data_IF_042352220255
#
_entry.id   IF_042352220255
#
_cell.length_a   1.000
_cell.length_b   1.000
_cell.length_c   1.000
_cell.angle_alpha   90.00
_cell.angle_beta   90.00
_cell.angle_gamma   90.00
#
_symmetry.space_group_name_H-M   'P 1'
#
loop_
_entity.id
_entity.type
_entity.pdbx_description
1 polymer ?
#
# COMPACT_ATOMS: atom_id res chain seq x y z
N UNK A 1 34.53 -34.59 8.49
CA UNK A 1 36.16 -34.03 9.09
C UNK A 1 35.57 -32.49 10.08
N UNK A 2 35.79 -33.30 11.50
CA UNK A 2 35.75 -32.57 13.21
C UNK A 2 36.74 -31.59 13.56
N UNK A 3 36.42 -30.68 13.71
CA UNK A 3 37.45 -30.51 15.14
C UNK A 3 36.67 -29.54 15.90
N UNK A 4 36.62 -30.06 17.31
CA UNK A 4 36.19 -29.49 18.01
C UNK A 4 37.51 -27.99 18.69
N UNK A 5 36.97 -27.13 19.38
CA UNK A 5 37.83 -26.26 19.96
C UNK A 5 37.12 -26.22 21.48
N UNK A 6 38.04 -26.03 22.14
CA UNK A 6 37.91 -26.20 23.66
C UNK A 6 37.92 -24.96 24.57
N UNK A 7 36.62 -24.77 25.33
CA UNK A 7 36.69 -23.46 26.55
C UNK A 7 37.71 -23.59 27.54
N UNK A 8 38.52 -23.03 28.18
CA UNK A 8 39.46 -22.57 29.17
C UNK A 8 38.28 -22.27 30.14
N UNK A 9 38.43 -22.53 31.73
CA UNK A 9 37.54 -22.70 33.04
C UNK A 9 38.14 -21.34 33.49
N UNK A 10 37.69 -20.21 34.55
CA UNK A 10 38.21 -19.16 35.36
C UNK A 10 38.98 -19.65 36.21
N UNK A 11 39.97 -18.92 36.62
CA UNK A 11 41.38 -19.00 37.84
C UNK A 11 40.23 -18.48 38.80
N UNK A 12 40.76 -18.89 40.15
CA UNK A 12 40.37 -18.83 41.34
C UNK A 12 40.78 -17.06 42.07
N UNK A 13 40.27 -16.90 42.40
CA UNK A 13 40.41 -15.84 43.65
C UNK A 13 41.54 -15.84 45.26
N UNK A 14 42.67 -15.72 45.75
CA UNK A 14 42.63 -15.86 46.72
C UNK A 14 42.14 -14.54 48.15
N UNK A 15 42.14 -15.37 49.18
CA UNK A 15 41.48 -14.92 50.63
C UNK A 15 42.69 -14.01 51.14
N UNK A 16 41.85 -13.00 52.25
CA UNK A 16 42.46 -12.29 52.63
C UNK A 16 42.45 -11.13 53.05
N UNK A 17 41.82 -10.75 54.43
CA UNK A 17 42.10 -10.17 55.38
C UNK A 17 40.67 -9.59 56.08
N UNK A 18 40.84 -9.79 57.47
CA UNK A 18 39.87 -9.99 58.72
C UNK A 18 40.63 -8.52 59.38
N UNK A 19 39.08 -7.52 59.22
CA UNK A 19 39.48 -6.21 59.62
C UNK A 19 38.40 -6.34 61.03
N UNK A 20 38.91 -5.95 61.79
CA UNK A 20 37.81 -5.76 62.87
C UNK A 20 36.60 -4.44 63.16
N UNK A 21 35.06 -4.62 63.77
CA UNK A 21 34.13 -3.38 63.59
C UNK A 21 34.48 -2.52 64.78
N UNK A 22 34.52 -1.37 64.57
CA UNK A 22 34.60 -0.35 65.86
C UNK A 22 33.14 -0.35 66.15
N UNK A 23 32.40 -0.12 67.41
CA UNK A 23 31.59 0.39 67.68
C UNK A 23 31.43 1.53 67.44
N UNK A 24 30.05 1.75 66.85
CA UNK A 24 29.55 3.04 66.60
C UNK A 24 27.47 2.87 67.11
N UNK A 25 27.86 3.79 68.25
CA UNK A 25 26.65 3.84 69.19
C UNK A 25 24.91 4.09 68.20
N UNK A 26 23.98 3.12 68.56
CA UNK A 26 22.78 3.33 67.71
C UNK A 26 22.08 5.09 67.64
N UNK A 27 22.49 6.26 66.69
CA UNK A 27 21.53 6.84 66.22
C UNK A 27 20.47 6.10 66.02
N UNK A 28 19.18 6.78 67.13
CA UNK A 28 17.74 6.13 66.96
C UNK A 28 16.69 7.27 65.93
N UNK A 29 17.39 6.98 64.75
CA UNK A 29 16.85 7.50 63.80
C UNK A 29 15.29 7.32 63.79
N UNK A 30 14.63 8.56 64.60
CA UNK A 30 12.89 8.59 64.20
C UNK A 30 12.45 8.20 62.42
N UNK A 31 12.38 7.16 62.07
CA UNK A 31 11.12 6.69 61.35
C UNK A 31 9.92 7.94 61.28
N UNK A 32 9.70 8.81 60.51
CA UNK A 32 8.88 9.77 60.33
C UNK A 32 7.95 8.67 59.17
N UNK A 33 7.35 7.82 59.69
CA UNK A 33 6.30 7.21 59.06
C UNK A 33 5.70 7.94 57.85
N UNK A 34 6.14 8.43 56.73
CA UNK A 34 5.24 9.05 55.97
C UNK A 34 3.93 7.95 55.43
N UNK A 35 3.00 8.88 56.12
CA UNK A 35 1.59 7.96 55.69
C UNK A 35 1.85 7.93 53.97
N UNK A 36 1.35 7.05 53.35
CA UNK A 36 1.39 7.05 51.77
C UNK A 36 0.32 7.70 51.69
N UNK A 37 0.57 9.08 50.60
CA UNK A 37 -0.28 9.67 50.37
C UNK A 37 -1.34 9.00 48.75
N UNK A 38 -1.79 7.78 49.47
CA UNK A 38 -1.68 7.21 48.33
C UNK A 38 -3.62 7.80 47.62
N UNK A 39 -4.32 8.41 48.39
CA UNK A 39 -5.93 8.61 47.94
C UNK A 39 -5.08 9.99 46.83
N UNK A 40 -4.15 10.88 47.05
CA UNK A 40 -3.96 12.03 46.18
C UNK A 40 -3.21 11.25 44.77
N UNK A 41 -2.30 10.27 45.21
CA UNK A 41 -1.57 9.36 44.16
C UNK A 41 -2.54 8.59 42.70
N UNK A 42 -3.12 8.17 43.30
CA UNK A 42 -4.67 7.59 42.69
C UNK A 42 -5.38 8.81 41.93
N UNK A 43 -6.04 9.83 42.28
CA UNK A 43 -6.08 10.84 41.90
C UNK A 43 -5.45 11.50 40.29
N UNK A 44 -4.52 11.70 40.96
CA UNK A 44 -3.18 12.06 40.19
C UNK A 44 -3.30 10.97 39.35
N UNK A 45 -3.11 9.99 39.34
CA UNK A 45 -3.10 9.05 38.05
C UNK A 45 -4.63 8.76 37.36
N UNK A 46 -5.72 8.85 38.08
CA UNK A 46 -7.14 9.02 37.26
C UNK A 46 -7.45 10.11 36.56
N UNK A 47 -6.25 11.35 37.12
CA UNK A 47 -6.74 12.73 35.94
C UNK A 47 -5.45 12.51 34.95
N UNK A 48 -4.37 12.31 34.96
CA UNK A 48 -3.35 11.98 34.03
C UNK A 48 -4.34 10.92 33.01
N UNK A 49 -4.54 9.40 33.25
CA UNK A 49 -5.25 8.74 32.43
C UNK A 49 -6.94 9.69 31.78
N UNK A 50 -7.61 10.21 32.73
CA UNK A 50 -8.89 11.31 31.94
C UNK A 50 -8.16 11.68 31.13
N UNK A 51 -7.07 12.72 31.09
CA UNK A 51 -6.63 13.48 30.22
C UNK A 51 -5.75 13.06 29.16
N UNK A 52 -5.26 11.53 29.35
CA UNK A 52 -4.31 11.01 27.92
C UNK A 52 -5.60 10.34 27.23
N UNK A 53 -7.09 9.94 27.78
CA UNK A 53 -7.41 9.42 27.07
C UNK A 53 -8.37 10.71 26.09
N UNK A 54 -8.49 11.33 26.92
CA UNK A 54 -8.92 12.87 26.13
C UNK A 54 -8.74 13.45 24.84
N UNK A 55 -6.94 13.40 24.82
CA UNK A 55 -6.16 13.55 24.08
C UNK A 55 -5.88 13.06 23.08
N UNK A 56 -6.10 11.47 23.69
CA UNK A 56 -6.10 10.32 22.59
C UNK A 56 -7.25 10.23 21.30
N UNK A 57 -8.25 10.33 22.22
CA UNK A 57 -9.42 10.89 21.80
C UNK A 57 -9.88 11.95 20.39
N UNK A 58 -9.33 13.40 20.90
CA UNK A 58 -9.05 14.40 20.40
C UNK A 58 -8.04 14.48 18.98
N UNK A 59 -7.00 13.54 19.57
CA UNK A 59 -5.84 13.27 18.43
C UNK A 59 -6.51 12.00 17.49
N UNK A 60 -7.40 11.29 17.83
CA UNK A 60 -8.08 10.52 16.24
C UNK A 60 -9.19 11.31 15.76
N UNK A 61 -9.82 11.84 16.78
CA UNK A 61 -10.56 12.51 16.14
C UNK A 61 -10.43 14.06 14.83
N UNK A 62 -9.58 14.87 15.33
CA UNK A 62 -8.58 15.92 14.47
C UNK A 62 -8.06 14.76 13.29
N UNK A 63 -7.41 13.90 13.60
CA UNK A 63 -6.85 13.11 12.23
C UNK A 63 -8.13 12.66 11.40
N UNK A 64 -9.37 11.97 12.17
CA UNK A 64 -10.40 11.73 10.89
C UNK A 64 -11.04 13.23 10.50
N UNK A 65 -10.93 14.36 10.90
CA UNK A 65 -11.51 15.92 10.39
C UNK A 65 -10.35 16.49 8.81
N UNK A 66 -9.01 15.98 9.45
CA UNK A 66 -7.60 16.58 8.40
C UNK A 66 -8.23 15.68 7.06
N UNK A 67 -8.92 14.62 6.94
CA UNK A 67 -8.97 13.52 5.92
C UNK A 67 -10.01 14.21 4.88
N UNK A 68 -9.63 13.90 3.96
CA UNK A 68 -11.09 14.05 2.79
C UNK A 68 -11.99 12.96 3.28
N UNK A 69 -12.81 12.74 3.22
CA UNK A 69 -14.41 12.33 3.74
C UNK A 69 -15.00 11.84 2.38
N UNK A 70 -14.15 10.68 1.84
CA UNK A 70 -14.16 10.17 0.43
C UNK A 70 -15.46 9.19 0.83
N UNK A 71 -16.29 8.75 -0.29
CA UNK A 71 -17.14 7.38 -0.58
C UNK A 71 -15.89 6.70 -1.36
N UNK A 72 -16.18 5.07 -1.71
CA UNK A 72 -15.47 4.44 -2.82
C UNK A 72 -16.08 5.18 -4.43
N UNK A 73 -15.11 5.76 -4.51
CA UNK A 73 -15.51 6.51 -5.86
C UNK A 73 -14.92 6.25 -7.40
N UNK A 74 -15.75 5.94 -8.30
CA UNK A 74 -15.09 5.70 -9.92
C UNK A 74 -14.89 7.13 -10.31
N UNK A 75 -14.01 7.52 -10.97
CA UNK A 75 -14.20 9.04 -11.66
C UNK A 75 -13.41 8.74 -13.01
N UNK A 76 -14.12 8.90 -13.55
CA UNK A 76 -14.06 9.32 -15.23
C UNK A 76 -13.44 10.46 -16.12
N UNK A 77 -12.39 10.89 -16.06
CA UNK A 77 -12.14 11.93 -16.23
C UNK A 77 -12.30 12.37 -17.62
N UNK A 78 -13.49 13.63 -17.63
CA UNK A 78 -14.13 14.29 -18.52
C UNK A 78 -13.15 15.28 -19.60
N UNK A 79 -12.63 14.32 -20.35
CA UNK A 79 -11.70 15.09 -21.20
C UNK A 79 -11.70 14.44 -22.93
N UNK A 80 -11.20 15.17 -23.62
CA UNK A 80 -11.35 15.07 -25.41
C UNK A 80 -10.38 13.27 -25.37
N UNK A 81 -9.58 13.12 -24.58
CA UNK A 81 -8.72 11.96 -24.90
C UNK A 81 -9.80 10.74 -24.68
N UNK A 82 -10.12 10.85 -23.44
CA UNK A 82 -11.26 9.67 -22.60
C UNK A 82 -12.36 9.66 -23.42
N UNK A 83 -13.18 10.92 -24.82
CA UNK A 83 -14.10 10.64 -25.04
C UNK A 83 -14.10 10.36 -26.29
N UNK A 84 -12.83 10.20 -26.74
CA UNK A 84 -12.41 9.77 -28.18
C UNK A 84 -11.89 8.51 -27.79
N UNK A 85 -11.53 7.81 -26.58
CA UNK A 85 -11.08 6.33 -26.69
C UNK A 85 -12.41 5.68 -26.68
N UNK A 86 -13.62 6.41 -25.56
CA UNK A 86 -14.93 5.74 -25.49
C UNK A 86 -15.69 5.59 -26.50
N UNK A 87 -15.78 6.58 -27.51
CA UNK A 87 -16.16 6.22 -29.11
C UNK A 87 -15.96 5.26 -29.83
N UNK A 88 -14.33 4.64 -29.41
CA UNK A 88 -13.26 4.19 -30.35
C UNK A 88 -13.76 2.73 -30.04
N UNK A 89 -14.02 2.45 -28.30
CA UNK A 89 -13.92 1.22 -27.94
C UNK A 89 -15.14 1.30 -26.66
N UNK A 90 -16.41 1.23 -27.42
CA UNK A 90 -17.73 1.52 -26.75
C UNK A 90 -17.60 -0.12 -25.80
N UNK A 91 -18.21 0.27 -24.68
CA UNK A 91 -18.38 -0.87 -23.85
C UNK A 91 -17.23 -1.86 -22.85
N UNK A 92 -15.82 -1.11 -23.07
CA UNK A 92 -14.82 -0.98 -22.50
C UNK A 92 -14.21 0.02 -21.71
N UNK A 93 -13.46 -0.02 -20.52
CA UNK A 93 -12.99 0.46 -18.91
C UNK A 93 -11.80 0.19 -19.22
N UNK A 94 -11.08 1.25 -18.11
CA UNK A 94 -10.15 1.02 -17.60
C UNK A 94 -10.39 0.87 -16.46
N UNK A 95 -9.80 0.77 -15.19
CA UNK A 95 -9.92 0.99 -13.99
C UNK A 95 -8.46 1.00 -13.46
N UNK A 96 -7.91 2.32 -12.51
CA UNK A 96 -6.63 2.41 -11.94
C UNK A 96 -7.59 2.18 -10.52
N UNK A 97 -6.40 1.51 -9.57
CA UNK A 97 -6.61 0.95 -8.33
C UNK A 97 -5.05 1.19 -7.85
N UNK A 98 -5.06 2.37 -6.92
CA UNK A 98 -4.11 2.92 -6.41
C UNK A 98 -3.19 2.24 -5.26
N UNK A 99 -2.13 2.42 -5.35
CA UNK A 99 -1.24 1.50 -4.09
C UNK A 99 -1.94 2.08 -2.47
N UNK A 100 -0.71 1.92 -1.44
CA UNK A 100 -1.48 1.56 0.03
C UNK A 100 -1.19 3.21 0.54
N UNK A 101 -2.06 3.37 1.01
CA UNK A 101 -1.67 4.80 1.51
C UNK A 101 -2.07 5.93 0.64
N UNK A 102 -2.24 5.72 -0.89
CA UNK A 102 -2.46 6.53 -2.14
C UNK A 102 -3.61 7.64 -2.01
N UNK A 103 -3.82 8.55 -2.10
CA UNK A 103 -5.28 9.60 -1.76
C UNK A 103 -5.63 9.54 -3.11
N UNK A 104 -6.75 10.35 -3.17
CA UNK A 104 -7.52 10.19 -4.45
C UNK A 104 -7.06 11.00 -5.43
N UNK A 105 -6.53 11.99 -4.81
CA UNK A 105 -5.82 13.27 -5.67
C UNK A 105 -4.59 12.62 -6.80
N UNK A 106 -3.79 11.75 -6.05
CA UNK A 106 -3.09 11.51 -6.36
C UNK A 106 -3.24 10.62 -7.27
N UNK A 107 -4.09 9.29 -7.00
CA UNK A 107 -4.54 8.18 -7.85
C UNK A 107 -4.94 9.24 -9.23
N UNK A 108 -5.80 10.04 -9.53
CA UNK A 108 -5.76 10.83 -10.52
C UNK A 108 -4.62 11.88 -10.99
N UNK A 109 -3.43 11.55 -10.46
CA UNK A 109 -2.39 12.13 -11.22
C UNK A 109 -1.65 11.14 -11.62
N UNK A 110 -1.60 9.91 -11.26
CA UNK A 110 -1.48 8.85 -11.71
C UNK A 110 -2.01 8.54 -12.96
N UNK A 111 -2.82 8.36 -13.01
CA UNK A 111 -4.48 8.11 -14.11
C UNK A 111 -3.70 8.88 -15.01
N UNK A 112 -3.59 10.51 -15.01
CA UNK A 112 -3.40 11.38 -16.14
C UNK A 112 -2.07 11.22 -16.57
N UNK A 113 -1.11 10.09 -16.09
CA UNK A 113 0.41 9.73 -16.37
C UNK A 113 0.30 8.80 -17.40
N UNK A 114 -0.58 8.00 -17.28
CA UNK A 114 -1.17 6.74 -17.83
C UNK A 114 -1.68 6.81 -18.74
N UNK A 115 -2.79 7.62 -19.00
CA UNK A 115 -4.01 7.89 -19.55
C UNK A 115 -3.79 7.65 -21.18
N UNK A 116 -2.46 8.65 -21.87
CA UNK A 116 -2.26 7.95 -23.10
C UNK A 116 -1.79 6.94 -23.64
N UNK A 117 -1.85 5.73 -23.00
CA UNK A 117 -1.30 4.51 -23.30
C UNK A 117 -3.05 3.76 -23.10
N UNK A 118 -3.03 4.07 -22.10
CA UNK A 118 -4.68 3.40 -21.22
C UNK A 118 -5.16 3.70 -22.55
N UNK A 119 -5.49 4.54 -22.81
CA UNK A 119 -6.54 5.00 -24.16
C UNK A 119 -6.37 4.70 -25.26
N UNK A 120 -5.55 3.49 -25.93
CA UNK A 120 -5.01 2.82 -26.73
C UNK A 120 -6.27 1.48 -26.94
N UNK A 121 -6.24 1.93 -25.83
CA UNK A 121 -7.52 0.00 -25.65
C UNK A 121 -8.89 0.20 -24.91
N UNK A 122 -9.12 1.30 -24.41
CA UNK A 122 -10.54 1.88 -23.45
C UNK A 122 -10.18 3.29 -22.68
N UNK A 123 -11.23 3.51 -22.52
CA UNK A 123 -11.14 5.01 -21.75
C UNK A 123 -10.92 4.74 -19.93
N UNK A 124 -10.22 5.92 -19.74
CA UNK A 124 -9.79 5.31 -18.46
C UNK A 124 -10.15 5.88 -16.88
N UNK A 125 -10.73 5.41 -16.23
CA UNK A 125 -11.04 5.71 -15.18
C UNK A 125 -10.20 5.52 -13.99
N UNK A 126 -10.20 6.29 -12.70
CA UNK A 126 -9.64 5.65 -11.67
C UNK A 126 -10.73 5.68 -10.34
N UNK A 127 -10.47 4.91 -9.26
CA UNK A 127 -10.22 4.63 -8.22
C UNK A 127 -10.63 5.35 -7.16
N UNK A 128 -11.16 5.99 -6.11
CA UNK A 128 -10.75 6.58 -4.74
C UNK A 128 -10.94 5.74 -3.91
N UNK A 129 -10.56 5.82 -2.67
CA UNK A 129 -10.73 4.84 -1.40
C UNK A 129 -11.63 5.46 -0.53
N UNK A 130 -11.98 4.79 0.18
CA UNK A 130 -12.98 5.46 1.55
C UNK A 130 -12.26 5.49 2.21
N UNK A 131 -12.22 6.43 3.00
CA UNK A 131 -11.43 7.04 4.38
C UNK A 131 -11.83 6.67 5.58
N UNK A 132 -12.95 5.69 5.00
CA UNK A 132 -13.77 4.38 6.45
C UNK A 132 -13.06 3.00 6.34
N UNK A 133 -11.94 3.31 5.65
CA UNK A 133 -11.49 1.75 5.15
C UNK A 133 -11.34 0.89 4.59
N UNK A 134 -10.62 0.05 3.62
CA UNK A 134 -10.75 -0.55 2.50
C UNK A 134 -11.75 -1.84 2.83
N UNK A 135 -13.07 -1.50 1.80
CA UNK A 135 -14.31 -2.65 1.79
C UNK A 135 -14.13 -3.13 0.32
N UNK A 136 -13.55 -4.37 0.06
CA UNK A 136 -13.63 -4.97 -0.99
C UNK A 136 -15.38 -4.91 -1.69
N UNK A 137 -16.05 -5.73 -0.97
CA UNK A 137 -17.46 -6.07 -1.35
C UNK A 137 -18.36 -4.46 -1.88
N UNK A 138 -17.88 -2.92 -0.97
CA UNK A 138 -18.50 -2.19 -1.76
C UNK A 138 -17.66 -1.16 -2.48
N UNK A 139 -16.34 -1.66 -2.86
CA UNK A 139 -15.51 -1.12 -3.52
C UNK A 139 -16.03 -2.11 -5.13
N UNK A 140 -16.33 -3.44 -5.40
CA UNK A 140 -17.09 -3.84 -6.00
C UNK A 140 -18.59 -3.31 -6.72
N UNK A 141 -19.32 -2.87 -5.68
CA UNK A 141 -20.35 -2.58 -5.91
C UNK A 141 -20.24 -1.21 -6.34
N UNK A 142 -19.37 -0.07 -6.14
CA UNK A 142 -19.25 0.70 -6.52
C UNK A 142 -18.70 0.58 -8.34
N UNK A 143 -17.33 -0.25 -8.69
CA UNK A 143 -17.34 -0.94 -10.01
C UNK A 143 -18.50 -1.26 -10.51
N UNK A 144 -19.67 -2.04 -10.06
CA UNK A 144 -20.57 -2.91 -10.81
C UNK A 144 -21.63 -1.65 -11.13
N UNK A 145 -21.73 -0.63 -10.24
CA UNK A 145 -22.50 0.19 -10.37
C UNK A 145 -22.07 1.29 -11.74
N UNK A 146 -20.94 1.58 -11.53
CA UNK A 146 -19.84 2.36 -12.82
C UNK A 146 -20.52 1.00 -14.03
N UNK A 147 -20.22 -0.07 -14.67
CA UNK A 147 -20.29 -0.81 -15.28
C UNK A 147 -21.44 -0.69 -16.02
N UNK A 148 -22.54 -0.84 -15.14
CA UNK A 148 -24.02 -0.70 -15.59
C UNK A 148 -24.49 0.48 -16.05
N UNK A 149 -23.68 1.86 -15.39
CA UNK A 149 -24.53 3.02 -15.76
C UNK A 149 -23.78 3.13 -17.25
N UNK A 150 -22.40 2.29 -17.36
CA UNK A 150 -21.97 3.26 -18.75
C UNK A 150 -22.28 2.09 -19.72
N UNK A 151 -22.80 0.88 -19.44
CA UNK A 151 -22.97 -0.20 -20.47
C UNK A 151 -21.23 -1.00 -20.38
N UNK A 152 -20.39 -0.87 -19.56
CA UNK A 152 -19.81 -1.66 -19.87
C UNK A 152 -19.32 -2.94 -19.61
N UNK A 153 -18.98 -4.11 -20.36
CA UNK A 153 -19.12 -5.55 -20.59
C UNK A 153 -17.65 -6.03 -20.92
N UNK A 154 -16.68 -5.22 -20.60
CA UNK A 154 -14.98 -5.67 -20.95
C UNK A 154 -14.29 -4.49 -20.12
N UNK A 155 -13.23 -4.92 -19.02
CA UNK A 155 -12.62 -4.34 -18.25
C UNK A 155 -11.68 -4.70 -17.92
N UNK A 156 -10.62 -3.31 -18.17
CA UNK A 156 -8.75 -3.73 -17.86
C UNK A 156 -8.78 -3.16 -15.94
N UNK A 157 -7.63 -3.46 -15.75
CA UNK A 157 -7.16 -3.15 -14.82
C UNK A 157 -6.13 -2.88 -14.48
N UNK A 158 -5.28 -1.38 -13.69
CA UNK A 158 -4.06 -1.58 -13.56
C UNK A 158 -4.01 -0.79 -12.23
N UNK A 159 -2.99 -1.76 -11.32
CA UNK A 159 -3.16 -1.94 -10.32
C UNK A 159 -1.93 -1.72 -9.43
N UNK A 160 -1.59 -0.49 -8.88
CA UNK A 160 0.18 0.33 -8.40
C UNK A 160 -0.27 -0.54 -6.75
N UNK A 161 1.43 -1.55 -6.81
CA UNK A 161 1.76 -1.77 -5.15
C UNK A 161 0.06 -2.67 -4.88
N UNK A 162 -0.39 -2.53 -3.83
CA UNK A 162 -1.52 -3.03 -2.92
C UNK A 162 -3.07 -3.33 -3.96
N UNK A 163 -2.77 -1.94 -5.04
CA UNK A 163 -4.44 -2.07 -5.90
C UNK A 163 -3.67 -3.19 -6.51
N UNK A 164 -2.66 -3.84 -6.98
CA UNK A 164 -3.05 -4.61 -7.91
C UNK A 164 -3.28 -6.24 -6.99
N UNK A 165 -2.92 -6.38 -5.89
CA UNK A 165 -4.13 -7.32 -4.82
C UNK A 165 -5.51 -7.52 -5.54
N UNK A 166 -6.19 -6.30 -4.79
CA UNK A 166 -7.31 -6.12 -4.96
C UNK A 166 -7.92 -5.59 -6.49
N UNK A 167 -7.03 -5.44 -7.53
CA UNK A 167 -7.54 -6.08 -8.59
C UNK A 167 -7.79 -7.23 -8.96
N UNK A 168 -6.83 -8.09 -8.87
CA UNK A 168 -7.26 -9.23 -8.72
C UNK A 168 -8.71 -9.96 -7.98
N UNK A 169 -9.01 -9.77 -6.95
CA UNK A 169 -10.33 -9.78 -5.97
C UNK A 169 -11.63 -9.05 -6.92
N UNK A 170 -11.49 -7.84 -7.25
CA UNK A 170 -12.22 -7.56 -7.69
C UNK A 170 -12.81 -8.43 -9.64
N UNK A 171 -11.42 -8.87 -10.44
CA UNK A 171 -11.56 -9.22 -11.54
C UNK A 171 -12.44 -10.68 -11.22
N UNK A 172 -12.18 -11.19 -10.19
CA UNK A 172 -13.31 -12.70 -9.78
C UNK A 172 -14.58 -11.95 -9.43
N UNK A 173 -14.56 -11.15 -9.06
CA UNK A 173 -16.03 -10.97 -8.67
C UNK A 173 -16.82 -10.46 -10.15
N UNK A 174 -16.02 -9.83 -11.01
CA UNK A 174 -16.98 -8.90 -12.03
C UNK A 174 -16.80 -9.91 -12.88
N UNK A 175 -16.08 -10.96 -12.97
CA UNK A 175 -16.39 -12.10 -13.73
C UNK A 175 -17.85 -13.05 -13.76
N UNK A 176 -18.13 -13.30 -12.18
CA UNK A 176 -19.22 -13.74 -11.50
C UNK A 176 -20.40 -13.32 -12.13
N UNK A 177 -20.34 -11.63 -12.41
CA UNK A 177 -21.34 -10.96 -13.24
C UNK A 177 -21.89 -10.80 -14.45
N UNK A 178 -20.64 -11.86 -15.18
CA UNK A 178 -20.50 -11.52 -16.75
C UNK A 178 -19.61 -10.50 -16.83
N UNK A 179 -18.98 -9.51 -16.64
CA UNK A 179 -18.25 -8.30 -16.79
C UNK A 179 -16.83 -9.31 -17.04
N UNK A 180 -15.84 -9.29 -18.37
CA UNK A 180 -14.87 -9.87 -18.38
C UNK A 180 -14.15 -8.86 -18.70
N UNK A 181 -12.88 -9.38 -17.61
CA UNK A 181 -11.86 -8.72 -17.11
C UNK A 181 -10.75 -8.96 -18.13
N UNK A 182 -10.41 -8.77 -19.20
CA UNK A 182 -8.97 -8.71 -20.28
C UNK A 182 -7.93 -8.89 -19.94
N UNK A 183 -7.30 -7.69 -19.26
CA UNK A 183 -6.21 -7.80 -18.76
C UNK A 183 -5.79 -7.11 -17.43
N UNK A 184 -4.87 -7.47 -16.04
CA UNK A 184 -4.38 -6.67 -15.48
C UNK A 184 -3.29 -6.34 -15.72
N UNK A 185 -2.20 -4.96 -15.42
CA UNK A 185 -1.86 -4.86 -14.84
C UNK A 185 -0.88 -4.48 -13.37
N UNK A 186 -0.16 -4.83 -13.44
CA UNK A 186 0.50 -4.72 -11.98
C UNK A 186 1.90 -4.30 -11.92
N UNK A 187 1.94 -2.73 -11.44
CA UNK A 187 2.43 -1.64 -11.10
C UNK A 187 3.25 -2.08 -9.73
N UNK A 188 4.59 -2.73 -9.40
CA UNK A 188 5.35 -2.90 -8.46
C UNK A 188 4.52 -3.42 -7.05
N UNK A 189 3.26 -4.59 -7.41
CA UNK A 189 2.31 -5.17 -7.11
C UNK A 189 3.45 -6.35 -6.15
N UNK A 190 3.09 -6.48 -4.83
CA UNK A 190 3.71 -7.61 -4.28
C UNK A 190 2.42 -8.85 -4.65
N UNK A 191 2.79 -10.52 -4.88
CA UNK A 191 1.87 -10.90 -4.50
C UNK A 191 1.35 -11.85 -3.18
N UNK A 192 2.28 -11.30 -1.92
CA UNK A 192 1.86 -11.42 -1.06
C UNK A 192 2.81 -10.56 0.57
N UNK A 193 2.25 -10.35 1.68
CA UNK A 193 3.38 -9.72 2.66
C UNK A 193 4.55 -10.35 2.38
N UNK A 194 4.98 -11.39 1.95
CA UNK A 194 6.55 -12.31 2.27
C UNK A 194 7.24 -11.33 1.34
N UNK A 195 6.55 -10.55 0.07
CA UNK A 195 7.34 -9.89 -1.22
C UNK A 195 7.96 -8.15 -1.11
N UNK A 196 7.09 -8.19 0.73
CA UNK A 196 7.38 -6.63 0.91
C UNK A 196 8.78 -6.16 2.09
N UNK A 197 9.95 -5.76 1.41
CA UNK A 197 10.71 -5.83 2.29
C UNK A 197 10.91 -4.88 3.10
N UNK A 198 11.95 -5.22 4.24
CA UNK A 198 12.14 -4.60 5.04
C UNK A 198 12.67 -3.38 5.20
N UNK A 199 12.66 -2.13 6.01
CA UNK A 199 11.93 -2.19 6.63
C UNK A 199 9.91 -1.92 6.43
N UNK A 200 9.31 -1.48 5.49
CA UNK A 200 8.22 -1.84 5.23
C UNK A 200 7.14 -2.69 5.51
N UNK A 201 7.52 -3.90 5.44
CA UNK A 201 6.83 -4.87 6.29
C UNK A 201 6.68 -4.88 7.69
N UNK A 202 7.45 -4.33 8.24
CA UNK A 202 7.23 -3.93 9.51
C UNK A 202 6.35 -3.25 9.73
N UNK A 203 6.27 -1.77 8.86
CA UNK A 203 5.67 -0.50 9.04
C UNK A 203 3.83 -1.05 8.87
N UNK A 204 3.82 -1.96 7.78
CA UNK A 204 2.99 -2.81 7.54
C UNK A 204 2.05 -3.41 8.70
N UNK A 205 2.98 -4.07 9.30
CA UNK A 205 2.59 -4.89 10.53
C UNK A 205 2.21 -4.19 11.59
N UNK A 206 2.55 -2.84 11.89
CA UNK A 206 2.71 -2.14 12.80
C UNK A 206 1.41 -1.17 12.64
N UNK A 207 1.24 -0.98 11.41
CA UNK A 207 -0.08 -0.15 10.58
C UNK A 207 -1.30 -0.66 10.91
N UNK A 208 -1.38 -1.92 10.93
CA UNK A 208 -2.48 -2.94 11.34
C UNK A 208 -2.78 -2.98 12.62
N UNK A 209 -1.86 -2.85 13.55
CA UNK A 209 -1.82 -2.98 15.04
C UNK A 209 -2.44 -1.57 15.78
N UNK A 210 -1.09 -0.67 16.06
CA UNK A 210 -1.03 0.53 16.28
C UNK A 210 -1.49 2.11 15.95
N UNK A 211 -1.06 1.60 14.64
CA UNK A 211 -1.22 3.40 13.79
C UNK A 211 -2.42 3.50 14.13
N UNK A 212 -3.63 2.90 14.09
CA UNK A 212 -5.14 3.45 14.38
C UNK A 212 -5.21 3.97 15.94
N UNK A 213 -4.82 4.20 16.52
CA UNK A 213 -4.28 4.34 17.69
C UNK A 213 -3.51 5.77 17.93
N UNK A 214 -2.62 5.85 17.24
CA UNK A 214 -1.52 7.21 17.54
C UNK A 214 -2.55 8.45 16.72
N UNK A 215 -3.18 8.50 15.85
CA UNK A 215 -4.32 9.90 15.77
C UNK A 215 -3.20 10.71 14.67
N UNK A 216 -3.06 11.84 15.19
CA UNK A 216 -2.18 13.19 14.42
C UNK A 216 -0.77 12.43 14.47
N UNK A 217 -0.29 11.89 15.65
CA UNK A 217 0.95 11.42 16.26
C UNK A 217 1.29 10.47 15.15
N UNK A 218 0.45 9.26 15.07
CA UNK A 218 0.53 7.92 13.78
C UNK A 218 0.45 8.89 12.38
N UNK A 219 0.18 10.02 12.24
CA UNK A 219 0.22 10.34 10.83
C UNK A 219 1.73 11.10 10.56
N UNK A 220 1.96 11.54 11.45
CA UNK A 220 3.49 12.13 11.71
C UNK A 220 4.50 11.26 11.34
N UNK A 221 4.49 10.40 12.28
CA UNK A 221 5.36 9.24 12.04
C UNK A 221 5.08 8.36 10.59
N UNK A 222 4.16 8.06 10.22
CA UNK A 222 3.59 7.77 9.05
C UNK A 222 4.41 8.68 7.70
N UNK A 223 4.09 10.52 8.16
CA UNK A 223 4.34 10.97 6.72
C UNK A 223 6.23 10.80 7.27
N UNK A 224 7.22 11.14 8.21
CA UNK A 224 8.37 11.63 8.00
C UNK A 224 9.00 9.62 7.33
N UNK A 225 8.53 8.71 7.70
CA UNK A 225 8.93 7.28 7.62
C UNK A 225 8.37 7.04 5.51
N UNK A 226 6.67 7.48 5.04
CA UNK A 226 6.94 7.74 3.60
C UNK A 226 8.15 8.53 2.88
N UNK A 227 8.18 9.57 4.03
CA UNK A 227 9.60 10.72 3.10
C UNK A 227 10.85 10.03 2.87
N UNK A 228 11.02 9.17 4.12
CA UNK A 228 12.75 8.29 3.99
C UNK A 228 12.66 7.27 3.30
N UNK A 229 11.42 6.68 3.23
CA UNK A 229 11.38 5.37 2.64
C UNK A 229 11.33 6.24 0.72
N UNK A 230 10.93 7.08 0.36
CA UNK A 230 10.74 7.59 -1.27
C UNK A 230 11.74 9.20 -1.04
N UNK A 231 12.87 8.90 -0.64
CA UNK A 231 13.80 10.08 -0.28
C UNK A 231 13.99 11.06 -2.02
N UNK A 232 13.84 10.59 -3.51
CA UNK A 232 13.79 11.43 -4.85
C UNK A 232 14.53 11.88 -5.25
N UNK A 233 16.46 10.81 -4.24
CA UNK A 233 16.96 11.91 -4.64
C UNK A 233 17.41 12.55 -3.40
N UNK A 234 16.64 13.55 -2.75
CA UNK A 234 16.76 14.77 -1.59
C UNK A 234 17.27 13.99 -0.66
N UNK A 235 17.91 14.80 0.06
CA UNK A 235 18.71 14.63 1.50
C UNK A 235 17.88 14.06 2.71
N UNK A 236 18.18 13.48 4.02
CA UNK A 236 16.87 12.83 4.55
C UNK A 236 16.15 13.71 5.18
N UNK A 237 16.70 14.89 5.22
CA UNK A 237 15.99 15.86 5.93
C UNK A 237 14.87 16.36 5.62
N UNK A 238 14.93 16.69 4.26
CA UNK A 238 14.27 17.43 3.02
C UNK A 238 13.02 16.04 2.49
N UNK A 239 13.45 15.05 3.03
CA UNK A 239 12.68 13.66 2.57
C UNK A 239 11.54 13.59 3.55
N UNK A 240 12.21 13.69 4.54
CA UNK A 240 11.14 13.23 6.35
C UNK A 240 10.34 14.64 5.93
N UNK A 241 10.57 16.03 5.70
CA UNK A 241 9.59 17.55 5.71
C UNK A 241 8.68 17.03 4.62
N UNK A 242 9.54 16.61 3.20
CA UNK A 242 8.15 16.39 2.33
C UNK A 242 7.03 15.62 2.48
N UNK A 243 7.52 14.23 3.33
CA UNK A 243 6.63 13.37 3.80
C UNK A 243 5.97 13.69 4.73
N UNK A 244 6.04 14.29 5.47
CA UNK A 244 5.21 15.16 6.37
C UNK A 244 4.11 16.33 5.82
N UNK A 245 4.80 17.02 5.28
CA UNK A 245 4.07 17.74 4.18
C UNK A 245 2.74 17.16 3.21
N UNK A 246 2.99 16.08 2.84
CA UNK A 246 2.05 15.04 2.19
C UNK A 246 1.27 14.69 3.09
N UNK A 247 2.01 13.96 4.14
CA UNK A 247 0.81 13.51 5.31
C UNK A 247 0.00 14.27 5.74
N UNK A 248 -0.36 15.82 5.83
CA UNK A 248 -0.96 16.59 6.35
C UNK A 248 -1.65 17.51 5.22
N UNK A 249 -1.54 16.90 4.22
CA UNK A 249 -2.46 17.52 3.13
C UNK A 249 -3.84 17.00 3.28
N UNK A 250 -4.70 18.14 3.32
CA UNK A 250 -6.17 17.17 3.28
C UNK A 250 -6.91 16.47 1.98
N UNK A 251 -5.98 16.18 0.68
CA UNK A 251 -5.96 14.89 0.09
C UNK A 251 -5.53 13.36 0.51
N UNK A 252 -5.21 13.65 1.79
CA UNK A 252 -4.39 12.61 2.32
C UNK A 252 -5.33 11.56 2.81
N UNK A 253 -4.63 10.19 2.85
CA UNK A 253 -5.39 9.07 3.66
C UNK A 253 -5.59 9.01 4.73
N UNK A 254 -6.86 8.26 5.30
CA UNK A 254 -6.72 8.04 6.95
C UNK A 254 -6.16 6.95 7.11
N UNK A 255 -5.57 7.16 8.76
CA UNK A 255 -5.26 6.23 9.28
C UNK A 255 -6.31 4.66 9.46
N UNK A 256 -7.35 5.16 9.24
CA UNK A 256 -8.24 3.79 9.17
C UNK A 256 -8.36 2.86 8.43
N UNK A 257 -8.17 3.81 7.04
CA UNK A 257 -7.71 3.11 5.52
C UNK A 257 -6.18 2.36 5.46
N UNK A 258 -5.16 3.36 5.82
CA UNK A 258 -3.80 2.47 5.42
C UNK A 258 -3.83 0.88 6.72
N UNK A 259 -4.51 1.04 7.82
CA UNK A 259 -4.66 0.17 8.40
C UNK A 259 -5.42 -0.90 7.61
N UNK A 260 -7.28 -0.68 7.38
CA UNK A 260 -7.36 -2.12 6.57
C UNK A 260 -6.94 -2.28 5.71
N UNK A 261 -6.15 -1.47 4.57
CA UNK A 261 -5.30 -1.94 3.63
C UNK A 261 -4.18 -3.09 3.98
N UNK A 262 -3.63 -2.58 5.07
CA UNK A 262 -2.19 -2.88 5.70
C UNK A 262 -3.25 -4.48 6.19
N UNK A 263 -4.25 -4.68 6.86
CA UNK A 263 -5.28 -6.29 7.35
C UNK A 263 -5.07 -6.97 6.05
N UNK A 264 -5.82 -6.15 4.99
CA UNK A 264 -5.92 -7.11 3.66
C UNK A 264 -4.60 -7.63 3.34
N UNK A 265 -3.41 -6.90 2.94
CA UNK A 265 -2.65 -7.17 2.46
C UNK A 265 -1.49 -8.44 3.43
N UNK A 266 -2.15 -8.54 4.88
CA UNK A 266 -1.09 -9.58 6.09
C UNK A 266 -2.37 -11.28 5.41
N UNK A 267 -3.64 -10.51 4.94
CA UNK A 267 -4.30 -12.05 5.07
C UNK A 267 -4.52 -12.54 3.32
N UNK A 268 -4.22 -11.69 2.27
CA UNK A 268 -3.46 -11.79 0.81
C UNK A 268 -2.77 -13.06 0.68
N UNK A 269 -2.61 -13.76 -0.05
CA UNK A 269 -3.79 -14.55 -0.80
C UNK A 269 -5.14 -15.16 -0.18
N UNK A 270 -4.21 -16.11 1.12
CA UNK A 270 -5.24 -16.93 1.90
C UNK A 270 -6.95 -17.07 2.32
N UNK A 271 -6.89 -15.53 2.04
CA UNK A 271 -8.45 -15.25 2.51
C UNK A 271 -9.05 -14.73 1.14
N UNK A 272 -8.39 -14.43 0.27
CA UNK A 272 -8.72 -13.52 -1.13
C UNK A 272 -8.65 -14.50 -2.13
N UNK A 273 -9.14 -15.51 -2.61
CA UNK A 273 -9.17 -17.00 -3.41
C UNK A 273 -9.39 -16.30 -4.88
N UNK A 274 -9.03 -14.91 -5.65
CA UNK A 274 -9.60 -14.57 -6.65
C UNK A 274 -9.39 -15.64 -7.93
N UNK A 275 -10.34 -16.75 -8.13
CA UNK A 275 -10.82 -17.37 -9.54
C UNK A 275 -10.60 -15.92 -10.88
N UNK A 276 -9.52 -15.49 -11.08
CA UNK A 276 -9.82 -15.17 -12.44
C UNK A 276 -9.61 -15.77 -13.52
N UNK A 277 -10.34 -15.71 -14.26
CA UNK A 277 -10.59 -16.53 -15.67
C UNK A 277 -9.12 -16.81 -16.34
N UNK A 278 -8.81 -18.29 -16.64
CA UNK A 278 -7.62 -18.15 -17.69
C UNK A 278 -7.14 -17.58 -18.69
N UNK A 279 -8.38 -16.44 -19.14
CA UNK A 279 -8.25 -15.96 -20.65
C UNK A 279 -8.15 -14.28 -20.11
N UNK A 280 -7.57 -13.80 -18.64
CA UNK A 280 -7.29 -12.80 -18.42
C UNK A 280 -5.71 -12.78 -18.36
N UNK A 281 -5.25 -11.64 -18.99
CA UNK A 281 -3.42 -11.47 -19.40
C UNK A 281 -3.19 -10.74 -18.04
N UNK A 282 -2.14 -10.88 -17.64
CA UNK A 282 -1.52 -10.57 -16.42
C UNK A 282 -0.30 -10.07 -16.74
N UNK A 283 0.21 -8.52 -16.63
CA UNK A 283 1.15 -7.61 -17.05
C UNK A 283 2.03 -7.15 -15.85
N UNK A 284 2.96 -7.90 -15.80
CA UNK A 284 4.21 -7.71 -14.35
C UNK A 284 4.92 -6.45 -14.78
N UNK A 285 4.95 -5.43 -14.27
CA UNK A 285 5.63 -4.12 -13.84
C UNK A 285 6.30 -3.34 -12.81
N UNK A 286 7.74 -3.70 -12.83
CA UNK A 286 8.33 -3.66 -11.89
C UNK A 286 9.53 -3.11 -12.20
N UNK A 287 10.43 -2.54 -10.91
CA UNK A 287 11.73 -1.90 -10.97
C UNK A 287 12.51 -2.86 -10.40
N UNK A 288 13.64 -3.42 -11.04
CA UNK A 288 14.36 -4.50 -10.18
C UNK A 288 15.24 -4.12 -9.05
N UNK A 289 14.87 -2.54 -8.90
CA UNK A 289 15.47 -2.32 -7.53
C UNK A 289 14.64 -1.39 -7.08
N UNK A 290 13.27 -1.88 -7.33
CA UNK A 290 12.20 -1.93 -5.64
C UNK A 290 12.85 -1.80 -4.90
N UNK A 291 12.36 -0.77 -3.97
CA UNK A 291 13.00 -0.85 -2.29
C UNK A 291 11.79 -1.06 -1.48
N UNK A 292 10.55 -0.95 -1.97
CA UNK A 292 9.44 -1.33 -1.04
C UNK A 292 8.87 -3.17 -1.49
N UNK A 293 8.98 -3.64 -2.50
CA UNK A 293 8.29 -5.24 -2.95
C UNK A 293 9.64 -5.59 -3.68
N UNK A 294 10.64 -6.82 -3.19
CA UNK A 294 11.15 -7.70 -4.03
C UNK A 294 10.24 -8.08 -5.23
N UNK A 295 11.04 -7.56 -6.35
CA UNK A 295 10.56 -7.65 -7.77
C UNK A 295 10.20 -9.42 -8.73
N UNK A 296 11.28 -9.72 -8.02
CA UNK A 296 11.53 -11.18 -8.39
C UNK A 296 10.55 -12.06 -7.54
N UNK A 297 10.40 -12.31 -6.29
CA UNK A 297 9.54 -12.72 -5.68
C UNK A 297 8.58 -12.45 -6.05
N UNK A 298 7.73 -11.28 -6.04
CA UNK A 298 6.58 -10.53 -6.58
C UNK A 298 6.17 -12.01 -7.96
N UNK A 299 6.88 -11.62 -8.83
CA UNK A 299 7.04 -11.59 -10.05
C UNK A 299 6.30 -13.70 -9.71
N UNK A 300 7.36 -14.10 -9.40
CA UNK A 300 7.16 -16.01 -9.16
C UNK A 300 6.20 -15.89 -7.92
N UNK A 301 5.42 -15.01 -7.14
CA UNK A 301 4.29 -15.22 -6.53
C UNK A 301 3.13 -15.09 -6.83
N UNK A 302 3.22 -14.10 -8.37
CA UNK A 302 2.23 -13.94 -9.05
C UNK A 302 1.68 -15.20 -10.33
N UNK A 303 3.02 -15.64 -11.00
CA UNK A 303 2.73 -16.94 -11.59
C UNK A 303 2.41 -18.04 -10.92
N UNK A 304 2.80 -18.17 -9.39
CA UNK A 304 2.59 -19.29 -8.78
C UNK A 304 1.06 -18.97 -8.45
N UNK A 305 0.28 -17.91 -8.45
CA UNK A 305 -1.22 -17.94 -8.14
C UNK A 305 -1.71 -18.31 -9.33
N UNK A 306 -1.78 -17.70 -10.14
CA UNK A 306 -2.11 -17.90 -12.06
C UNK A 306 -1.38 -18.36 -12.99
N UNK A 307 -1.12 -19.94 -12.37
CA UNK A 307 -0.49 -20.56 -13.65
C UNK A 307 -0.88 -20.80 -15.00
N UNK A 308 -2.02 -20.28 -14.80
CA UNK A 308 -2.74 -21.07 -16.28
C UNK A 308 -2.77 -19.93 -17.28
N UNK A 309 -2.63 -18.27 -16.65
CA UNK A 309 -2.82 -17.47 -17.21
C UNK A 309 -1.82 -16.59 -18.23
N UNK A 310 -2.19 -15.81 -19.22
CA UNK A 310 -0.82 -15.45 -19.89
C UNK A 310 -0.52 -14.49 -18.91
N UNK A 311 1.36 -14.61 -18.77
CA UNK A 311 1.90 -13.58 -18.14
C UNK A 311 2.75 -12.45 -19.46
N UNK A 312 3.13 -11.77 -18.78
CA UNK A 312 4.24 -10.84 -19.44
C UNK A 312 4.57 -9.98 -18.27
N UNK A 313 6.17 -9.79 -18.37
CA UNK A 313 7.16 -9.33 -17.60
C UNK A 313 7.82 -7.76 -18.24
N UNK A 314 8.23 -7.03 -17.42
CA UNK A 314 8.88 -5.74 -18.15
C UNK A 314 9.02 -5.30 -17.19
N UNK A 315 10.66 -4.76 -17.13
CA UNK A 315 11.32 -3.93 -16.47
C UNK A 315 11.22 -2.39 -16.57
N UNK A 316 11.21 -2.14 -15.59
CA UNK A 316 11.01 -0.14 -15.64
C UNK A 316 12.32 0.17 -14.82
N UNK A 317 13.41 0.35 -14.92
CA UNK A 317 14.63 0.61 -14.11
C UNK A 317 14.72 1.91 -13.85
N UNK A 318 15.44 1.91 -12.73
CA UNK A 318 15.47 3.58 -11.85
C UNK A 318 13.91 3.99 -11.85
N UNK A 319 12.69 3.54 -11.97
CA UNK A 319 11.70 4.13 -11.93
C UNK A 319 11.01 4.23 -10.06
N UNK A 320 11.60 3.18 -9.14
CA UNK A 320 11.50 3.20 -7.79
C UNK A 320 10.28 2.53 -7.73
N UNK A 321 9.14 2.74 -6.54
CA UNK A 321 8.00 1.73 -6.43
C UNK A 321 6.78 2.63 -6.92
N UNK A 322 6.22 1.69 -8.04
CA UNK A 322 4.67 2.72 -7.75
C UNK A 322 4.70 3.86 -8.67
N UNK A 323 5.63 4.48 -9.50
CA UNK A 323 5.61 5.89 -9.89
C UNK A 323 5.38 6.61 -11.46
N UNK A 324 4.16 5.85 -11.43
CA UNK A 324 3.85 6.44 -12.76
C UNK A 324 3.86 8.23 -13.61
N UNK A 325 3.73 8.95 -12.17
CA UNK A 325 3.46 10.11 -12.20
C UNK A 325 4.66 10.85 -12.25
N UNK A 326 5.58 10.38 -11.77
CA UNK A 326 7.03 10.45 -11.73
C UNK A 326 7.79 10.28 -12.99
N UNK A 327 7.62 9.41 -13.66
CA UNK A 327 8.20 8.44 -14.52
C UNK A 327 7.22 8.35 -15.99
N UNK A 328 6.24 9.13 -16.11
CA UNK A 328 5.38 9.20 -17.37
C UNK A 328 5.55 8.06 -18.19
N UNK A 329 7.03 8.44 -19.11
CA UNK A 329 7.26 8.51 -20.53
C UNK A 329 7.36 6.86 -20.14
N UNK A 330 8.05 6.30 -19.47
CA UNK A 330 8.98 4.92 -19.25
C UNK A 330 7.83 3.91 -18.88
N UNK A 331 6.85 4.38 -18.23
CA UNK A 331 5.45 3.71 -17.90
C UNK A 331 4.37 3.34 -19.33
N UNK A 332 4.51 4.35 -19.81
CA UNK A 332 3.18 4.08 -20.95
C UNK A 332 4.29 3.49 -21.99
N UNK A 333 5.62 3.27 -22.14
CA UNK A 333 5.99 2.12 -23.34
C UNK A 333 5.72 1.04 -22.48
N UNK A 334 6.10 0.91 -21.39
CA UNK A 334 5.83 -0.57 -20.95
C UNK A 334 4.09 -0.97 -20.65
N UNK A 335 3.80 -0.17 -20.69
CA UNK A 335 1.95 -0.28 -20.36
C UNK A 335 1.94 -0.64 -22.02
N UNK A 336 2.09 -0.11 -23.17
CA UNK A 336 1.92 -0.11 -24.50
C UNK A 336 1.80 -1.27 -24.88
N UNK A 337 3.83 -1.88 -24.30
CA UNK A 337 4.12 -3.23 -25.08
C UNK A 337 3.69 -4.27 -24.45
N UNK A 338 3.30 -4.13 -23.23
CA UNK A 338 2.06 -5.33 -22.17
C UNK A 338 1.18 -5.28 -22.75
N UNK A 339 0.65 -4.06 -23.53
CA UNK A 339 -0.70 -4.16 -24.02
C UNK A 339 -1.04 -5.02 -25.52
N UNK A 340 0.26 -5.00 -26.29
CA UNK A 340 0.64 -5.18 -27.55
C UNK A 340 0.42 -7.11 -27.45
N UNK A 341 1.26 -7.60 -26.49
CA UNK A 341 0.99 -8.81 -26.10
C UNK A 341 0.13 -9.39 -25.45
N UNK A 342 -0.35 -8.83 -24.76
CA UNK A 342 -1.58 -9.51 -24.05
C UNK A 342 -2.91 -9.74 -24.67
N UNK A 343 -3.09 -8.01 -25.42
CA UNK A 343 -4.46 -7.83 -26.06
C UNK A 343 -3.97 -7.21 -27.14
N UNK A 344 -3.35 -7.97 -28.17
CA UNK A 344 -2.88 -6.99 -29.51
C UNK A 344 -3.95 -6.63 -30.35
N UNK A 345 -3.86 -5.73 -31.06
CA UNK A 345 -5.24 -4.49 -31.62
C UNK A 345 -5.49 -5.61 -32.93
N UNK A 346 -6.65 -5.67 -33.19
CA UNK A 346 -7.02 -6.73 -33.97
C UNK A 346 -6.06 -6.54 -35.13
N UNK A 347 -5.89 -7.54 -35.89
CA UNK A 347 -4.98 -7.40 -37.55
C UNK A 347 -5.96 -6.74 -38.66
N UNK A 348 -5.79 -5.44 -38.66
CA UNK A 348 -6.29 -4.81 -39.78
C UNK A 348 -5.96 -5.54 -41.11
N UNK A 349 -6.98 -6.36 -41.41
CA UNK A 349 -7.02 -7.07 -42.96
C UNK A 349 -7.25 -5.39 -43.41
N UNK A 350 -5.90 -4.95 -44.44
CA UNK A 350 -5.68 -3.94 -45.16
C UNK A 350 -6.60 -4.66 -46.43
N UNK A 351 -8.00 -3.85 -47.25
CA UNK A 351 -8.39 -4.92 -48.19
C UNK A 351 -7.61 -5.03 -49.06
N UNK A 352 -7.04 -6.70 -49.42
CA UNK A 352 -6.49 -6.36 -50.62
C UNK A 352 -7.08 -5.76 -52.01
N UNK A 353 -6.56 -4.67 -52.24
CA UNK A 353 -6.83 -3.82 -53.36
C UNK A 353 -6.87 -4.86 -54.73
N UNK A 354 -7.78 -5.19 -55.39
CA UNK A 354 -7.68 -5.95 -56.49
C UNK A 354 -6.89 -5.37 -57.29
N UNK A 355 -5.67 -6.06 -57.48
CA UNK A 355 -4.92 -5.90 -58.52
C UNK A 355 -5.45 -6.05 -59.99
N UNK A 356 -6.42 -5.16 -60.44
CA UNK A 356 -6.69 -5.11 -61.92
C UNK A 356 -5.70 -4.47 -62.84
#
# INVERSE_FOLDING_TARGET
>A
MTMAASNPLPEQLPDGGAVHPAHKSPERHRHIRQVPDTPRRWFLATMAAAAATTAFNANIAADYQLTERSQFRVTTPDNDKNRTAANRFPGKTWYLLPGFGVSYRDAGRKLKALQPAMNQRAPASYIGYANGGIDIAQLFIAIQRDTFERRIDTVYFYGDSFGGMAATVLAGLLEEIGIHVRVIVMGSSPSSVRDVLDPSKEYISLAGKVVPYLGLVGRLAAGVWSGLANPNGQGMYEAARAGIGRSFNQASDSLILKTTQATFLQAFPTQYDGGIPSSTGIGLLYDPKDFIVNARLAIVGWEALFPKNPHFEYDIPDTGHASPEIHPDVYRVALTVILDQLDPPPLTTRPVQPIF
#
